data_IF_842897892501
#
_entry.id   IF_842897892501
#
_cell.length_a   1.000
_cell.length_b   1.000
_cell.length_c   1.000
_cell.angle_alpha   90.00
_cell.angle_beta   90.00
_cell.angle_gamma   90.00
#
_symmetry.space_group_name_H-M   'P 1'
#
loop_
_entity.id
_entity.type
_entity.pdbx_description
1 polymer ?
#
# COMPACT_ATOMS: atom_id res chain seq x y z
N UNK A 1 -3.01 22.91 -18.03
CA UNK A 1 -4.51 22.81 -17.37
C UNK A 1 -5.48 23.19 -18.00
N UNK A 2 -6.49 22.05 -18.09
CA UNK A 2 -7.53 22.46 -19.40
C UNK A 2 -8.63 22.86 -17.86
N UNK A 3 -9.33 23.95 -18.12
CA UNK A 3 -10.42 24.25 -17.58
C UNK A 3 -11.82 24.25 -17.94
N UNK A 4 -12.70 23.67 -16.90
CA UNK A 4 -14.10 23.06 -17.25
C UNK A 4 -14.77 24.13 -16.62
N UNK A 5 -15.83 25.14 -17.02
CA UNK A 5 -16.62 25.48 -16.41
C UNK A 5 -18.09 24.88 -16.39
N UNK A 6 -19.12 24.81 -15.80
CA UNK A 6 -19.86 23.94 -15.33
C UNK A 6 -20.81 24.41 -14.50
N UNK A 7 -22.08 24.34 -14.75
CA UNK A 7 -23.62 23.90 -13.27
C UNK A 7 -24.69 22.85 -13.62
N UNK A 8 -25.02 22.64 -12.87
CA UNK A 8 -25.97 21.50 -13.07
C UNK A 8 -27.17 22.12 -13.77
N UNK A 9 -28.17 21.12 -14.13
CA UNK A 9 -29.52 21.52 -13.83
C UNK A 9 -30.21 21.95 -12.71
N UNK A 10 -31.12 23.21 -13.10
CA UNK A 10 -31.83 23.75 -11.49
C UNK A 10 -33.11 22.13 -11.99
N UNK A 11 -32.64 21.81 -10.12
CA UNK A 11 -34.33 20.68 -10.13
C UNK A 11 -34.29 21.26 -8.46
N UNK A 12 -35.53 20.38 -8.36
CA UNK A 12 -36.57 20.81 -6.70
C UNK A 12 -35.58 19.98 -6.55
N UNK A 13 -35.12 20.16 -4.94
CA UNK A 13 -34.66 19.70 -4.02
C UNK A 13 -35.50 19.50 -2.74
N UNK A 14 -35.09 17.96 -1.88
CA UNK A 14 -35.86 17.89 -0.57
C UNK A 14 -35.18 18.98 0.13
N UNK A 15 -35.70 19.56 0.98
CA UNK A 15 -34.81 20.29 2.25
C UNK A 15 -34.34 19.01 3.44
N UNK A 16 -33.10 18.87 3.64
CA UNK A 16 -32.58 17.78 4.62
C UNK A 16 -33.13 18.08 5.80
N UNK A 17 -33.85 18.62 6.35
CA UNK A 17 -34.78 19.35 7.49
C UNK A 17 -35.59 19.24 8.31
N UNK A 18 -36.98 19.75 6.94
CA UNK A 18 -37.99 19.26 7.23
C UNK A 18 -38.77 18.37 6.26
N UNK A 19 -38.31 17.99 5.11
CA UNK A 19 -38.23 17.39 3.93
C UNK A 19 -39.51 18.55 2.89
N UNK A 20 -39.65 19.35 3.14
CA UNK A 20 -40.64 20.45 2.46
C UNK A 20 -39.68 20.52 1.21
N UNK A 21 -39.87 20.20 -0.27
CA UNK A 21 -39.78 20.56 -1.80
C UNK A 21 -39.30 21.84 -2.07
N UNK A 22 -38.27 22.81 -2.46
CA UNK A 22 -38.13 23.87 -2.77
C UNK A 22 -36.85 23.63 -3.87
N UNK A 23 -37.08 24.90 -5.02
CA UNK A 23 -36.25 25.24 -5.87
C UNK A 23 -35.71 26.63 -5.62
N UNK A 24 -35.84 27.33 -4.59
CA UNK A 24 -34.83 28.74 -4.50
C UNK A 24 -33.64 28.60 -4.46
N UNK A 25 -33.16 28.99 -5.39
CA UNK A 25 -31.63 29.61 -4.96
C UNK A 25 -31.56 30.98 -4.12
N UNK A 26 -30.59 30.31 -3.24
CA UNK A 26 -30.70 31.47 -2.35
C UNK A 26 -28.76 32.05 -2.51
N UNK A 27 -27.68 31.44 -2.94
CA UNK A 27 -26.15 32.08 -3.46
C UNK A 27 -25.90 30.78 -4.91
N UNK A 28 -24.85 31.53 -4.91
CA UNK A 28 -23.76 30.05 -5.74
C UNK A 28 -22.39 30.16 -5.37
N UNK A 29 -22.07 28.73 -5.34
CA UNK A 29 -20.39 28.57 -4.49
C UNK A 29 -19.84 28.20 -5.63
N UNK A 30 -18.62 28.90 -5.75
CA UNK A 30 -17.37 28.57 -6.84
C UNK A 30 -16.80 27.46 -6.03
N UNK A 31 -16.46 26.03 -6.87
CA UNK A 31 -15.44 25.02 -6.42
C UNK A 31 -14.87 24.79 -7.67
N UNK A 32 -13.54 24.34 -7.03
CA UNK A 32 -12.78 23.97 -8.05
C UNK A 32 -11.96 22.34 -7.65
N UNK A 33 -12.24 21.60 -8.93
CA UNK A 33 -12.49 19.92 -8.61
C UNK A 33 -11.29 19.48 -9.81
N UNK A 34 -10.28 18.66 -9.17
CA UNK A 34 -9.96 18.22 -10.07
C UNK A 34 -10.48 16.69 -10.62
N UNK A 35 -9.97 16.66 -11.61
CA UNK A 35 -10.42 15.24 -12.59
C UNK A 35 -9.59 14.54 -13.47
N UNK A 36 -9.60 13.61 -14.00
CA UNK A 36 -9.07 12.84 -15.17
C UNK A 36 -7.74 13.46 -15.87
N UNK A 37 -6.89 13.85 -15.96
CA UNK A 37 -6.33 14.17 -17.24
C UNK A 37 -6.71 13.73 -18.54
N UNK A 38 -6.79 14.85 -19.55
CA UNK A 38 -6.98 14.35 -20.81
C UNK A 38 -5.91 14.87 -21.76
N UNK A 39 -5.57 14.13 -22.61
CA UNK A 39 -3.97 14.49 -23.22
C UNK A 39 -3.10 14.55 -22.50
N UNK A 40 -2.61 14.08 -21.08
CA UNK A 40 -1.59 14.20 -20.27
C UNK A 40 -1.81 16.03 -19.41
N UNK A 41 -3.07 16.59 -19.64
CA UNK A 41 -3.45 18.13 -19.03
C UNK A 41 -3.98 17.74 -18.01
N UNK A 42 -3.84 18.61 -17.03
CA UNK A 42 -4.44 18.11 -15.57
C UNK A 42 -5.54 19.09 -16.09
N UNK A 43 -7.24 18.58 -15.33
CA UNK A 43 -8.25 19.04 -15.57
C UNK A 43 -8.55 19.29 -14.33
N UNK A 44 -9.17 21.17 -14.48
CA UNK A 44 -9.63 21.33 -13.21
C UNK A 44 -11.03 22.12 -13.51
N UNK A 45 -11.85 21.34 -12.92
CA UNK A 45 -13.93 21.41 -13.38
C UNK A 45 -14.16 22.70 -12.01
N UNK A 46 -14.28 23.77 -12.58
CA UNK A 46 -15.16 25.17 -12.18
C UNK A 46 -16.84 24.63 -11.94
N UNK A 47 -16.59 24.47 -10.81
CA UNK A 47 -18.31 23.99 -10.36
C UNK A 47 -19.02 24.96 -10.14
N UNK A 48 -20.25 26.00 -10.18
CA UNK A 48 -20.91 26.72 -9.37
C UNK A 48 -21.63 25.94 -9.22
N UNK A 49 -22.21 25.54 -7.48
CA UNK A 49 -22.24 24.86 -6.73
C UNK A 49 -24.20 26.10 -6.54
N UNK A 50 -24.79 25.41 -6.28
CA UNK A 50 -26.07 26.67 -5.50
C UNK A 50 -26.24 25.87 -4.32
N UNK A 51 -26.82 26.83 -3.89
CA UNK A 51 -27.22 26.65 -2.46
C UNK A 51 -29.03 27.31 -1.84
N UNK A 52 -29.87 26.19 -1.70
CA UNK A 52 -31.27 26.78 -1.42
C UNK A 52 -31.17 26.72 -0.35
N UNK A 53 -32.43 27.73 -0.66
CA UNK A 53 -32.81 28.15 1.15
C UNK A 53 -34.42 27.53 0.70
N UNK A 54 -35.02 27.30 1.86
CA UNK A 54 -36.54 26.11 2.37
C UNK A 54 -37.29 27.49 2.91
N UNK A 55 -37.97 28.04 2.45
CA UNK A 55 -39.07 28.68 2.82
C UNK A 55 -39.35 28.16 4.04
N UNK A 56 -39.81 26.91 3.97
CA UNK A 56 -40.71 25.98 5.46
C UNK A 56 -39.67 26.17 6.71
N UNK A 57 -38.71 25.91 6.63
CA UNK A 57 -37.57 26.09 7.99
C UNK A 57 -36.28 26.86 7.97
N UNK A 58 -36.45 27.74 6.92
CA UNK A 58 -35.58 28.67 7.10
C UNK A 58 -33.70 27.96 6.78
N UNK A 59 -33.77 26.53 6.48
CA UNK A 59 -32.20 26.29 6.61
C UNK A 59 -31.84 26.33 4.88
N UNK A 60 -30.83 26.46 5.14
CA UNK A 60 -29.80 26.86 3.71
C UNK A 60 -28.91 25.19 3.95
N UNK A 61 -28.95 24.65 2.57
CA UNK A 61 -28.26 23.70 2.19
C UNK A 61 -28.12 23.63 0.56
N UNK A 62 -26.52 22.83 -0.06
CA UNK A 62 -26.02 23.24 -0.88
C UNK A 62 -26.62 21.26 -1.42
N UNK A 63 -26.88 21.88 -3.05
CA UNK A 63 -27.68 21.27 -4.16
C UNK A 63 -26.44 19.64 -3.84
N UNK A 64 -27.23 18.30 -3.69
CA UNK A 64 -26.48 17.08 -4.33
C UNK A 64 -25.55 17.23 -5.75
N UNK A 65 -24.19 16.15 -5.16
CA UNK A 65 -23.30 16.35 -6.51
C UNK A 65 -22.85 15.15 -6.01
N UNK A 66 -22.65 14.18 -6.94
CA UNK A 66 -22.68 12.72 -7.01
C UNK A 66 -21.12 12.00 -7.59
N UNK A 67 -21.10 12.98 -8.31
CA UNK A 67 -19.64 12.56 -8.60
C UNK A 67 -18.47 13.17 -7.70
N UNK A 68 -18.69 13.74 -6.86
CA UNK A 68 -17.40 13.72 -5.42
C UNK A 68 -17.80 13.10 -4.44
N UNK A 69 -16.70 12.48 -3.93
CA UNK A 69 -16.85 12.37 -2.48
C UNK A 69 -17.69 13.57 -1.55
N UNK A 70 -18.38 12.88 -0.62
CA UNK A 70 -18.39 14.13 0.43
C UNK A 70 -17.55 14.89 1.23
N UNK A 71 -17.13 16.46 1.24
CA UNK A 71 -16.11 17.23 1.54
C UNK A 71 -14.57 16.48 0.55
N UNK A 72 -14.93 16.08 -0.71
CA UNK A 72 -13.79 16.56 -1.41
C UNK A 72 -13.56 17.06 -2.35
N UNK A 73 -12.35 17.44 -3.10
CA UNK A 73 -12.53 18.37 -4.27
C UNK A 73 -11.26 17.45 -5.74
N UNK A 74 -11.69 16.07 -5.52
CA UNK A 74 -11.18 14.80 -6.61
C UNK A 74 -12.18 14.17 -7.15
N UNK A 75 -12.35 13.94 -8.06
CA UNK A 75 -13.53 13.14 -9.03
C UNK A 75 -13.51 11.82 -8.77
N UNK A 76 -14.56 11.15 -8.39
CA UNK A 76 -14.50 9.50 -8.31
C UNK A 76 -13.43 8.66 -9.54
N UNK A 77 -13.48 9.30 -10.32
CA UNK A 77 -12.84 8.76 -11.55
C UNK A 77 -11.37 9.03 -11.30
N UNK A 78 -11.15 10.28 -10.95
CA UNK A 78 -9.27 10.47 -10.81
C UNK A 78 -8.86 10.01 -9.22
N UNK A 79 -9.36 9.41 -8.50
CA UNK A 79 -9.06 8.54 -7.47
C UNK A 79 -9.19 7.39 -7.97
N UNK A 80 -9.97 6.43 -8.82
CA UNK A 80 -10.11 5.19 -9.27
C UNK A 80 -8.89 5.09 -10.06
N UNK A 81 -8.56 6.11 -11.20
CA UNK A 81 -7.45 6.01 -12.04
C UNK A 81 -5.92 6.19 -10.94
N UNK A 82 -5.84 7.28 -10.17
CA UNK A 82 -4.71 6.74 -8.94
C UNK A 82 -4.16 5.64 -8.43
N UNK A 83 -5.62 4.80 -8.49
CA UNK A 83 -5.39 3.51 -7.52
C UNK A 83 -4.90 2.38 -8.20
N UNK A 84 -5.21 2.71 -9.61
CA UNK A 84 -5.18 1.95 -10.91
C UNK A 84 -3.82 2.17 -11.21
N UNK A 85 -3.19 3.16 -11.05
CA UNK A 85 -2.06 3.68 -11.47
C UNK A 85 -0.81 2.73 -10.53
N UNK A 86 -1.34 2.94 -9.44
CA UNK A 86 -0.52 2.20 -7.90
C UNK A 86 -0.46 0.52 -8.21
N UNK A 87 -1.34 -0.04 -8.89
CA UNK A 87 -1.33 -1.40 -9.36
C UNK A 87 -0.84 -1.53 -10.19
N UNK A 88 -0.09 -0.45 -10.93
CA UNK A 88 0.80 -0.81 -12.39
C UNK A 88 2.54 -0.63 -11.96
N UNK A 89 2.84 -0.65 -10.54
CA UNK A 89 4.62 -0.54 -10.16
C UNK A 89 4.14 0.62 -9.61
N UNK A 90 3.69 1.90 -9.81
CA UNK A 90 4.19 2.95 -9.93
C UNK A 90 3.73 3.64 -8.44
N UNK A 91 5.13 4.16 -7.87
CA UNK A 91 5.03 4.53 -6.47
C UNK A 91 3.97 5.67 -6.29
N UNK A 92 3.60 5.90 -4.77
CA UNK A 92 2.87 7.33 -4.71
C UNK A 92 2.87 8.17 -5.41
N UNK A 93 4.03 9.08 -5.21
CA UNK A 93 5.18 10.05 -5.46
C UNK A 93 4.86 10.09 -6.76
N UNK A 94 5.15 9.89 -7.93
CA UNK A 94 5.36 9.59 -9.29
C UNK A 94 3.21 9.79 -9.84
N UNK A 95 2.71 8.75 -9.01
CA UNK A 95 1.02 9.00 -9.20
C UNK A 95 0.73 9.99 -8.71
N UNK A 96 1.04 11.28 -7.62
CA UNK A 96 0.49 12.08 -7.46
C UNK A 96 1.56 13.12 -8.13
N UNK A 97 2.40 13.18 -8.77
CA UNK A 97 2.95 14.12 -9.53
C UNK A 97 2.48 14.02 -10.86
N UNK A 98 1.85 13.00 -11.06
CA UNK A 98 1.53 13.04 -12.10
C UNK A 98 -0.23 13.29 -12.88
N UNK A 99 -0.78 13.31 -11.15
CA UNK A 99 -1.73 13.77 -11.08
C UNK A 99 -2.35 14.59 -10.70
N UNK A 100 -1.39 15.71 -10.51
CA UNK A 100 -1.61 17.05 -10.07
C UNK A 100 -1.71 16.95 -8.53
N UNK A 101 -2.48 15.73 -7.48
CA UNK A 101 -2.68 15.50 -6.23
C UNK A 101 -2.11 15.20 -5.36
N UNK A 102 -1.80 15.65 -4.08
CA UNK A 102 -1.33 15.35 -3.15
C UNK A 102 -0.64 13.67 -2.66
N UNK A 103 0.14 13.29 -2.34
CA UNK A 103 0.62 12.27 -1.96
C UNK A 103 -0.33 11.50 -0.80
N UNK A 104 -0.98 12.52 0.24
CA UNK A 104 -2.05 12.64 1.41
C UNK A 104 -3.30 11.94 1.12
N UNK A 105 -3.89 12.70 -0.78
CA UNK A 105 -4.75 12.49 -1.10
C UNK A 105 -5.40 10.76 -1.45
N UNK A 106 -4.20 10.21 -1.90
CA UNK A 106 -3.70 9.03 -2.53
C UNK A 106 -4.06 8.26 -1.44
N UNK A 107 -3.07 8.53 -0.59
CA UNK A 107 -3.17 7.87 1.12
C UNK A 107 -4.87 7.30 1.65
N UNK A 108 -5.18 8.89 1.61
CA UNK A 108 -6.78 8.81 2.34
C UNK A 108 -7.54 7.67 1.17
N UNK A 109 -7.68 7.54 -0.16
CA UNK A 109 -8.45 6.50 -0.63
C UNK A 109 -7.85 5.44 -0.62
N UNK A 110 -6.29 5.46 -0.74
CA UNK A 110 -5.98 3.41 -0.32
C UNK A 110 -6.82 3.34 0.70
N UNK A 111 -6.86 3.76 1.58
CA UNK A 111 -7.36 3.56 3.52
C UNK A 111 -8.78 3.38 3.16
N UNK A 112 -9.47 3.49 2.01
CA UNK A 112 -11.30 3.15 1.45
C UNK A 112 -10.98 2.43 0.83
N UNK A 113 -10.12 1.89 0.31
CA UNK A 113 -9.99 0.15 -0.21
C UNK A 113 -9.70 -0.79 0.58
N UNK A 114 -10.95 -1.90 0.30
CA UNK A 114 -11.09 -2.74 1.47
C UNK A 114 -10.72 -3.66 0.35
N UNK A 115 -9.36 -4.85 1.04
CA UNK A 115 -9.03 -6.14 0.34
C UNK A 115 -9.59 -7.31 1.07
N UNK A 116 -10.29 -8.33 0.01
CA UNK A 116 -10.78 -9.82 1.04
C UNK A 116 -9.96 -10.12 1.66
N UNK A 117 -10.34 -10.41 2.93
CA UNK A 117 -8.91 -11.28 3.09
C UNK A 117 -9.36 -12.75 3.14
N UNK A 118 -7.88 -13.01 2.81
CA UNK A 118 -7.99 -14.60 2.49
C UNK A 118 -8.33 -15.75 3.48
N UNK A 119 -9.17 -16.59 3.44
CA UNK A 119 -9.91 -18.08 4.09
C UNK A 119 -8.99 -18.99 3.74
N UNK A 120 -8.55 -19.80 2.79
CA UNK A 120 -8.03 -20.77 2.62
C UNK A 120 -6.53 -20.52 2.13
N UNK A 121 -5.55 -21.23 2.78
CA UNK A 121 -4.31 -21.33 2.48
C UNK A 121 -3.84 -22.06 1.35
N UNK A 122 -2.65 -21.28 0.21
CA UNK A 122 -2.47 -22.23 -0.92
C UNK A 122 -1.26 -23.25 -0.22
N UNK A 123 -1.90 -24.49 -1.51
CA UNK A 123 -0.41 -25.62 -0.97
C UNK A 123 0.59 -25.32 -1.34
N UNK A 124 1.34 -24.15 -1.76
CA UNK A 124 2.94 -23.41 -1.51
C UNK A 124 2.87 -22.39 -0.90
N UNK A 125 3.13 -22.18 0.33
CA UNK A 125 3.04 -21.38 0.86
C UNK A 125 4.47 -20.61 1.63
N UNK A 126 4.85 -18.71 1.07
CA UNK A 126 6.14 -18.71 1.57
C UNK A 126 6.03 -17.74 2.43
N UNK A 127 6.98 -17.66 3.23
CA UNK A 127 6.93 -15.91 4.48
C UNK A 127 8.77 -15.73 4.50
N UNK A 128 8.49 -14.53 4.08
CA UNK A 128 9.14 -13.90 4.48
C UNK A 128 9.51 -12.51 4.99
N UNK A 129 10.26 -11.68 5.51
CA UNK A 129 9.99 -10.33 5.90
C UNK A 129 10.53 -9.38 5.31
N UNK A 130 10.09 -8.26 5.37
CA UNK A 130 10.42 -6.69 5.13
C UNK A 130 10.83 -5.63 6.24
N UNK A 131 11.34 -4.92 5.75
CA UNK A 131 11.39 -3.48 6.54
C UNK A 131 10.54 -2.52 6.33
N UNK A 132 9.32 -2.01 7.55
CA UNK A 132 8.73 -1.25 7.72
C UNK A 132 8.25 -0.46 8.51
N UNK A 133 7.46 -0.10 9.10
CA UNK A 133 7.17 1.08 10.14
C UNK A 133 5.07 0.44 10.49
N UNK A 134 5.20 -0.26 10.02
CA UNK A 134 3.29 -0.74 10.75
C UNK A 134 3.40 -1.12 11.69
N UNK A 135 2.23 -0.11 12.66
CA UNK A 135 2.16 -0.32 14.01
C UNK A 135 3.51 -0.01 14.68
N UNK A 136 3.91 0.41 14.21
CA UNK A 136 5.67 1.09 15.49
C UNK A 136 6.88 -0.38 15.25
N UNK A 137 6.05 -1.56 14.49
CA UNK A 137 6.94 -2.52 13.91
C UNK A 137 7.73 -1.96 13.09
N UNK A 138 9.40 -2.41 13.29
CA UNK A 138 10.11 -2.38 12.14
C UNK A 138 10.37 -3.46 10.96
N UNK A 139 9.59 -4.58 11.39
CA UNK A 139 10.03 -5.37 10.33
C UNK A 139 8.62 -6.04 10.20
N UNK A 140 7.49 -6.22 9.08
CA UNK A 140 6.50 -6.68 9.04
C UNK A 140 6.76 -8.44 7.93
N UNK A 141 5.68 -8.99 8.67
CA UNK A 141 5.65 -10.38 7.19
C UNK A 141 5.14 -10.73 6.71
N UNK A 142 5.73 -10.43 5.17
CA UNK A 142 4.93 -11.30 3.60
C UNK A 142 4.64 -12.64 3.46
N UNK A 143 3.49 -12.86 3.53
CA UNK A 143 3.11 -14.32 2.81
C UNK A 143 2.48 -14.41 1.18
N UNK A 144 3.11 -15.11 0.66
CA UNK A 144 2.65 -15.27 -1.02
C UNK A 144 2.64 -16.66 -1.35
N UNK A 145 1.93 -17.00 -1.92
CA UNK A 145 1.98 -18.12 -3.12
C UNK A 145 2.93 -18.12 -4.14
N UNK A 146 3.85 -18.94 -3.91
CA UNK A 146 5.07 -19.07 -5.84
C UNK A 146 4.70 -19.61 -6.40
N UNK A 147 3.56 -20.70 -6.30
CA UNK A 147 3.13 -21.32 -7.86
C UNK A 147 1.92 -19.96 -8.45
N UNK A 148 1.49 -19.37 -7.72
CA UNK A 148 0.47 -18.43 -9.08
C UNK A 148 0.92 -16.94 -9.06
N UNK A 149 2.22 -16.94 -8.74
CA UNK A 149 3.06 -15.52 -8.30
C UNK A 149 2.14 -14.45 -7.01
N UNK A 150 1.32 -14.90 -6.53
CA UNK A 150 0.82 -13.78 -5.93
C UNK A 150 1.60 -13.49 -4.48
N UNK A 151 0.90 -12.24 -3.81
CA UNK A 151 0.95 -11.81 -2.52
C UNK A 151 -0.42 -12.59 -1.67
N UNK A 152 -0.32 -13.50 -1.13
CA UNK A 152 -1.26 -13.87 -0.05
C UNK A 152 -1.58 -12.96 0.66
N UNK A 153 -1.16 -12.24 1.89
CA UNK A 153 -1.03 -11.57 2.88
C UNK A 153 0.11 -10.33 3.54
N UNK A 154 -0.25 -9.73 3.54
CA UNK A 154 0.80 -8.70 4.43
C UNK A 154 0.51 -8.93 5.75
N UNK A 155 1.08 -8.93 7.00
CA UNK A 155 0.83 -8.97 8.03
C UNK A 155 1.42 -8.10 9.34
N UNK A 156 1.29 -6.77 10.34
CA UNK A 156 2.22 -5.52 10.73
C UNK A 156 3.40 -6.54 11.13
N UNK A 157 3.35 -7.66 11.67
CA UNK A 157 4.32 -8.10 12.71
C UNK A 157 4.82 -9.89 12.34
N UNK A 158 5.90 -9.78 12.14
CA UNK A 158 6.95 -10.80 12.01
C UNK A 158 7.28 -11.58 13.77
N UNK A 159 6.60 -11.35 14.51
CA UNK A 159 6.74 -12.33 15.72
C UNK A 159 5.72 -13.18 15.93
N UNK A 160 6.50 -14.40 16.33
CA UNK A 160 6.05 -15.42 16.56
C UNK A 160 4.52 -15.85 16.97
N UNK A 161 3.67 -14.94 18.11
CA UNK A 161 2.47 -15.22 18.74
C UNK A 161 1.94 -14.55 17.57
N UNK A 162 1.73 -13.16 16.83
CA UNK A 162 0.92 -12.73 15.65
C UNK A 162 0.85 -13.94 14.58
N UNK A 163 2.07 -14.24 14.21
CA UNK A 163 2.14 -15.39 13.44
C UNK A 163 1.08 -16.18 13.57
N UNK A 164 1.13 -17.43 14.39
CA UNK A 164 0.47 -18.06 15.13
C UNK A 164 -1.29 -18.02 15.28
N UNK A 165 -1.29 -16.38 15.45
CA UNK A 165 -3.16 -15.94 15.75
C UNK A 165 -3.45 -16.39 13.92
N UNK A 166 -2.85 -15.61 13.48
CA UNK A 166 -3.34 -15.32 12.25
C UNK A 166 -3.52 -16.60 11.57
N UNK A 167 -2.50 -18.12 11.86
CA UNK A 167 -2.62 -19.06 11.04
C UNK A 167 -3.45 -19.69 11.78
N UNK A 168 -4.22 -19.87 12.75
CA UNK A 168 -4.88 -20.64 13.45
C UNK A 168 -6.53 -20.40 13.13
N UNK A 169 -6.86 -19.10 12.08
CA UNK A 169 -8.08 -18.75 11.62
C UNK A 169 -8.20 -19.65 10.20
N UNK A 170 -6.97 -20.02 9.58
CA UNK A 170 -7.13 -21.36 8.61
C UNK A 170 -7.09 -22.73 8.94
N UNK A 171 -8.57 -23.26 8.38
CA UNK A 171 -9.07 -24.88 8.76
C UNK A 171 -8.08 -25.65 7.93
N UNK A 172 -7.62 -25.25 6.92
CA UNK A 172 -6.90 -26.30 5.63
C UNK A 172 -5.20 -26.28 5.92
N UNK A 173 -4.82 -25.85 7.28
CA UNK A 173 -3.22 -26.03 7.06
C UNK A 173 -2.59 -27.08 6.74
N UNK A 174 -3.43 -28.42 7.00
CA UNK A 174 -3.17 -29.97 6.80
C UNK A 174 -2.77 -30.01 4.68
N UNK A 175 -3.60 -28.69 3.96
CA UNK A 175 -3.11 -28.75 3.14
C UNK A 175 -1.75 -27.85 2.22
N UNK A 176 -1.53 -27.24 3.16
CA UNK A 176 -0.08 -27.12 2.59
C UNK A 176 0.92 -27.99 2.55
N UNK A 177 1.53 -28.50 1.16
CA UNK A 177 2.50 -29.05 1.10
C UNK A 177 4.20 -28.62 0.99
N UNK A 178 3.98 -27.47 0.45
CA UNK A 178 5.65 -27.09 1.06
C UNK A 178 5.48 -26.09 1.28
N UNK A 179 6.58 -25.40 2.31
CA UNK A 179 6.72 -24.17 3.15
C UNK A 179 7.56 -23.41 2.83
N UNK A 180 7.85 -22.37 2.16
CA UNK A 180 9.19 -21.76 1.72
C UNK A 180 9.31 -20.95 2.64
N UNK A 181 10.94 -20.67 3.41
CA UNK A 181 11.03 -19.60 4.46
C UNK A 181 12.92 -19.65 4.41
N UNK A 182 13.03 -18.44 5.11
CA UNK A 182 14.38 -17.86 5.54
C UNK A 182 14.55 -19.11 6.19
N UNK A 183 16.30 -19.07 6.62
CA UNK A 183 16.52 -20.35 7.93
C UNK A 183 16.75 -19.96 9.04
N UNK A 184 15.58 -18.48 9.40
CA UNK A 184 15.03 -18.19 10.73
C UNK A 184 14.24 -19.56 11.62
N UNK A 185 14.53 -19.71 12.96
CA UNK A 185 14.00 -20.55 13.64
C UNK A 185 12.74 -20.37 13.89
N UNK A 186 12.39 -19.60 13.76
CA UNK A 186 11.03 -19.06 14.44
C UNK A 186 9.61 -19.59 13.51
N UNK A 187 10.22 -19.29 12.17
CA UNK A 187 9.39 -19.87 11.21
C UNK A 187 9.26 -21.42 10.60
N UNK A 188 10.94 -22.11 11.04
CA UNK A 188 10.63 -23.54 11.39
C UNK A 188 9.66 -24.20 12.15
N UNK A 189 9.74 -23.23 13.76
CA UNK A 189 8.75 -23.69 14.49
C UNK A 189 7.09 -23.70 13.79
N UNK A 190 7.28 -22.45 13.39
CA UNK A 190 6.03 -22.66 13.15
C UNK A 190 5.45 -23.48 11.79
N UNK A 191 6.17 -23.41 10.74
CA UNK A 191 5.99 -24.68 9.92
C UNK A 191 6.01 -26.12 10.39
N UNK A 192 6.58 -26.54 11.55
CA UNK A 192 6.82 -28.20 12.07
C UNK A 192 5.28 -28.13 12.98
N UNK A 193 4.92 -26.93 13.52
CA UNK A 193 3.18 -26.82 14.19
C UNK A 193 2.48 -26.92 13.55
N UNK A 194 1.99 -26.16 12.41
CA UNK A 194 0.79 -25.59 11.67
C UNK A 194 0.44 -26.14 10.29
N UNK A 195 1.79 -26.68 9.64
CA UNK A 195 2.10 -27.63 8.94
C UNK A 195 2.68 -28.78 8.49
N UNK A 196 1.76 -29.95 9.69
CA UNK A 196 2.56 -31.18 9.84
C UNK A 196 2.82 -32.11 8.43
N UNK A 197 2.01 -31.92 7.42
CA UNK A 197 1.95 -32.86 5.89
C UNK A 197 3.14 -31.65 5.07
N UNK A 198 3.49 -30.19 5.02
CA UNK A 198 4.51 -29.80 4.27
C UNK A 198 5.87 -29.70 4.39
N UNK A 199 6.61 -30.04 3.25
CA UNK A 199 7.81 -30.40 3.38
C UNK A 199 8.38 -28.59 3.39
N UNK A 200 9.26 -28.61 4.18
CA UNK A 200 10.28 -27.45 4.80
C UNK A 200 10.90 -27.14 3.28
N UNK A 201 11.04 -25.89 2.70
CA UNK A 201 12.05 -25.55 1.24
C UNK A 201 12.87 -24.06 1.96
N UNK A 202 14.00 -24.11 1.90
CA UNK A 202 14.42 -23.07 2.45
C UNK A 202 14.70 -22.08 0.83
N UNK A 203 14.58 -20.90 0.95
CA UNK A 203 14.74 -19.76 -0.02
C UNK A 203 16.33 -19.86 -0.29
N UNK A 204 16.23 -20.67 -1.98
CA UNK A 204 17.49 -20.17 -2.53
C UNK A 204 18.54 -18.96 -2.28
N UNK A 205 17.68 -17.67 -2.17
CA UNK A 205 18.39 -16.39 -2.22
C UNK A 205 18.82 -16.09 -1.18
N UNK A 206 18.49 -17.17 0.19
CA UNK A 206 19.53 -16.75 1.49
C UNK A 206 20.02 -16.95 1.85
N UNK A 207 20.16 -18.82 1.38
CA UNK A 207 21.36 -19.29 1.19
C UNK A 207 22.26 -19.64 0.41
N UNK A 208 22.48 -18.67 -0.66
CA UNK A 208 23.33 -18.16 -1.76
C UNK A 208 23.87 -16.78 -1.17
N UNK A 209 23.08 -16.13 -0.49
CA UNK A 209 23.51 -15.05 0.30
C UNK A 209 24.33 -15.06 1.68
N UNK A 210 24.40 -16.25 2.16
CA UNK A 210 24.93 -16.69 3.30
C UNK A 210 26.47 -16.95 2.58
N UNK A 211 26.41 -18.28 1.62
CA UNK A 211 27.52 -18.44 0.85
C UNK A 211 28.18 -17.14 0.94
N UNK A 212 28.00 -16.69 -0.01
CA UNK A 212 28.46 -15.02 -0.49
C UNK A 212 28.98 -14.22 1.01
N UNK A 213 28.90 -14.29 1.63
CA UNK A 213 29.00 -13.49 3.05
C UNK A 213 30.52 -13.87 3.54
N UNK A 214 30.15 -15.26 3.68
CA UNK A 214 31.20 -16.26 4.13
C UNK A 214 32.08 -16.05 3.33
N UNK A 215 32.19 -16.48 2.12
CA UNK A 215 33.36 -16.02 1.28
C UNK A 215 33.92 -14.88 1.66
N UNK A 216 33.18 -13.29 1.48
CA UNK A 216 33.68 -12.05 1.09
C UNK A 216 34.32 -12.06 3.20
N UNK A 217 33.82 -12.33 3.88
CA UNK A 217 34.50 -12.16 5.44
C UNK A 217 35.70 -13.37 5.28
N UNK A 218 36.11 -14.21 4.54
CA UNK A 218 36.95 -14.95 4.28
C UNK A 218 38.20 -13.99 3.45
N UNK A 219 37.51 -13.07 2.57
CA UNK A 219 38.55 -12.53 1.79
C UNK A 219 38.55 -10.68 2.30
N UNK A 220 37.87 -10.87 3.27
CA UNK A 220 38.59 -9.27 3.65
C UNK A 220 39.32 -9.94 5.12
N UNK A 221 39.80 -11.12 5.35
CA UNK A 221 40.46 -11.34 6.61
C UNK A 221 41.89 -11.88 6.15
N UNK A 222 41.86 -12.56 4.95
CA UNK A 222 43.30 -12.40 4.20
C UNK A 222 43.84 -11.28 4.15
N UNK A 223 42.76 -10.28 3.21
CA UNK A 223 43.39 -9.35 2.76
C UNK A 223 44.09 -8.13 4.09
N UNK A 224 43.20 -8.25 4.83
CA UNK A 224 43.72 -7.58 6.11
C UNK A 224 45.11 -7.76 6.60
N UNK A 225 45.06 -9.02 6.89
CA UNK A 225 46.93 -10.02 7.19
C UNK A 225 47.36 -10.00 6.08
N UNK A 226 47.64 -9.69 4.85
CA UNK A 226 48.03 -9.40 3.92
C UNK A 226 49.08 -7.64 4.10
N UNK A 227 47.78 -6.89 4.16
CA UNK A 227 48.06 -5.34 4.53
C UNK A 227 48.71 -5.48 5.70
N UNK A 228 48.62 -6.65 6.68
CA UNK A 228 49.86 -6.04 7.88
C UNK A 228 51.06 -6.53 7.71
N UNK A 229 51.00 -7.36 6.66
CA UNK A 229 52.15 -8.19 6.53
C UNK A 229 53.56 -7.49 5.73
N UNK A 230 52.77 -6.58 4.82
CA UNK A 230 53.27 -5.17 3.74
C UNK A 230 53.56 -4.52 4.63
N UNK A 231 53.00 -3.95 5.82
CA UNK A 231 53.22 -2.71 6.47
C UNK A 231 54.20 -2.85 7.35
N UNK A 232 54.41 -4.30 7.34
CA UNK A 232 55.78 -4.68 8.88
C UNK A 232 57.01 -4.90 7.81
N UNK A 233 56.86 -5.28 6.64
CA UNK A 233 57.91 -5.46 5.75
C UNK A 233 58.51 -3.85 5.63
N UNK A 234 57.39 -2.61 5.28
CA UNK A 234 58.01 -1.88 4.93
C UNK A 234 58.50 -1.08 5.78
N UNK A 235 58.13 -1.46 6.92
CA UNK A 235 58.83 -0.96 8.82
C UNK A 235 60.37 -1.29 8.60
N UNK A 236 60.32 -2.74 8.27
CA UNK A 236 61.51 -3.54 8.31
C UNK A 236 62.48 -3.04 7.54
N UNK A 237 61.99 -2.84 6.20
CA UNK A 237 62.83 -1.80 4.87
C UNK A 237 63.70 -0.42 5.19
N UNK A 238 62.62 -0.11 5.73
CA UNK A 238 62.86 1.40 6.22
C UNK A 238 63.69 1.77 7.23
N UNK A 239 64.38 1.20 7.95
CA UNK A 239 65.21 1.42 9.26
C UNK A 239 64.79 1.96 10.17
N UNK A 240 63.45 2.18 10.77
CA UNK A 240 63.20 3.39 11.61
C UNK A 240 61.92 3.49 10.96
#
# INVERSE_FOLDING_TARGET
NICISFKLERRDHVCPNCGAITNKVHDYRKSIIKDTPILGKNVLLFYSKRRYHCDCCGKHFLENFTLLPKHCRITNRLNFLAINMLNQTLNVSSVARYLGISSSSIFRRLNDVKFPKPSILPHVLSIDEFKGNANGEKFQAILTDPKNHKIFDILPSRTQYKLKDYLLNFKNRKDVRYFIMDMNYVYRKIAETFFPNATIVIDRFHVVRYVTWALENVRKRIQKEMLMDLEILRILETGF
#
